data_IF_287637419876
#
_entry.id   IF_287637419876
#
_cell.length_a   1.000
_cell.length_b   1.000
_cell.length_c   1.000
_cell.angle_alpha   90.00
_cell.angle_beta   90.00
_cell.angle_gamma   90.00
#
_symmetry.space_group_name_H-M   'P 1'
#
loop_
_entity.id
_entity.type
_entity.pdbx_description
1 polymer ?
#
# COMPACT_ATOMS: atom_id res chain seq x y z
N UNK A 1 -18.62 -32.76 3.83
CA UNK A 1 -17.19 -31.98 3.27
C UNK A 1 -16.52 -30.83 4.03
N UNK A 2 -15.39 -31.09 4.64
CA UNK A 2 -14.79 -29.96 5.46
C UNK A 2 -14.98 -28.50 5.05
N UNK A 3 -16.04 -27.63 5.31
CA UNK A 3 -15.99 -26.42 4.73
C UNK A 3 -14.37 -25.57 4.52
N UNK A 4 -14.51 -24.80 3.45
CA UNK A 4 -12.93 -24.03 3.69
C UNK A 4 -12.74 -23.68 4.72
N UNK A 5 -13.92 -22.58 5.53
CA UNK A 5 -14.14 -22.16 6.89
C UNK A 5 -12.91 -23.09 7.85
N UNK A 6 -13.58 -24.24 7.80
CA UNK A 6 -13.13 -25.60 8.77
C UNK A 6 -11.81 -26.01 8.61
N UNK A 7 -11.17 -25.49 7.79
CA UNK A 7 -9.83 -26.13 7.23
C UNK A 7 -8.93 -24.79 8.10
N UNK A 8 -9.85 -23.63 7.71
CA UNK A 8 -8.53 -22.64 8.55
C UNK A 8 -9.01 -22.39 9.90
N UNK A 9 -9.86 -22.77 10.31
CA UNK A 9 -10.10 -22.81 11.52
C UNK A 9 -9.49 -23.64 12.51
N UNK A 10 -9.11 -25.18 11.95
CA UNK A 10 -8.24 -26.08 12.36
C UNK A 10 -6.81 -25.47 12.16
N UNK A 11 -6.49 -24.94 11.06
CA UNK A 11 -5.08 -24.22 11.16
C UNK A 11 -4.83 -22.73 12.14
N UNK A 12 -6.22 -22.33 12.80
CA UNK A 12 -5.72 -21.57 13.63
C UNK A 12 -5.93 -22.13 15.21
N UNK A 13 -6.33 -23.10 15.37
CA UNK A 13 -6.33 -23.86 16.11
C UNK A 13 -4.83 -24.34 16.58
N UNK A 14 -4.43 -25.17 15.61
CA UNK A 14 -3.07 -25.45 15.40
C UNK A 14 -1.60 -24.36 15.82
N UNK A 15 -2.16 -23.29 15.32
CA UNK A 15 -0.46 -22.26 15.04
C UNK A 15 -0.90 -21.28 15.73
N UNK A 16 -2.29 -21.13 16.33
CA UNK A 16 -2.38 -19.80 17.10
C UNK A 16 -3.28 -20.66 18.32
N UNK A 17 -3.18 -21.61 19.12
CA UNK A 17 -3.61 -22.37 20.55
C UNK A 17 -3.26 -21.98 21.44
N UNK A 18 -2.32 -20.15 21.47
CA UNK A 18 -2.32 -19.71 22.41
C UNK A 18 -3.36 -18.37 22.59
N UNK A 19 -4.08 -18.43 21.60
CA UNK A 19 -5.35 -17.49 21.77
C UNK A 19 -6.57 -18.92 22.69
N UNK A 20 -7.36 -18.07 22.87
CA UNK A 20 -8.52 -18.54 23.50
C UNK A 20 -9.69 -19.19 22.26
N UNK A 21 -10.36 -20.01 22.60
CA UNK A 21 -11.49 -20.50 21.66
C UNK A 21 -12.10 -19.05 20.93
N UNK A 22 -13.09 -18.36 22.02
CA UNK A 22 -13.52 -16.76 21.38
C UNK A 22 -12.90 -15.75 20.94
N UNK A 23 -11.42 -15.72 21.05
CA UNK A 23 -10.47 -14.89 20.24
C UNK A 23 -10.61 -15.52 18.88
N UNK A 24 -9.68 -16.94 19.03
CA UNK A 24 -9.75 -17.56 17.72
C UNK A 24 -11.08 -17.57 16.60
N UNK A 25 -12.09 -17.78 16.67
CA UNK A 25 -13.54 -18.01 16.20
C UNK A 25 -13.78 -16.22 15.74
N UNK A 26 -13.36 -15.10 16.19
CA UNK A 26 -13.66 -13.92 16.58
C UNK A 26 -12.09 -13.62 15.36
N UNK A 27 -10.95 -14.25 15.41
CA UNK A 27 -9.98 -14.15 14.11
C UNK A 27 -10.44 -14.34 12.71
N UNK A 28 -11.07 -15.91 13.20
CA UNK A 28 -12.04 -16.25 11.54
C UNK A 28 -12.99 -15.65 10.96
N UNK A 29 -13.61 -14.55 12.36
CA UNK A 29 -14.80 -14.12 11.39
C UNK A 29 -14.38 -12.87 10.67
N UNK A 30 -13.04 -12.45 11.53
CA UNK A 30 -12.60 -11.22 10.70
C UNK A 30 -11.98 -11.25 9.57
N UNK A 31 -11.62 -12.36 9.61
CA UNK A 31 -10.61 -13.19 7.95
C UNK A 31 -11.62 -13.11 6.87
N UNK A 32 -12.92 -13.66 7.53
CA UNK A 32 -13.62 -14.17 6.46
C UNK A 32 -14.41 -12.99 6.20
N UNK A 33 -14.65 -11.87 6.68
CA UNK A 33 -15.62 -10.27 6.60
C UNK A 33 -14.75 -9.59 6.00
N UNK A 34 -13.29 -9.39 6.16
CA UNK A 34 -12.20 -9.06 5.30
C UNK A 34 -11.80 -9.22 3.88
N UNK A 35 -12.01 -10.86 3.81
CA UNK A 35 -12.32 -11.50 2.74
C UNK A 35 -13.30 -11.01 1.75
N UNK A 36 -14.47 -10.67 2.13
CA UNK A 36 -15.79 -10.47 1.11
C UNK A 36 -15.72 -9.01 1.32
N UNK A 37 -15.02 -7.67 1.64
CA UNK A 37 -14.85 -6.67 1.64
C UNK A 37 -13.48 -6.73 0.81
N UNK A 38 -12.60 -7.27 0.68
CA UNK A 38 -11.65 -7.31 -0.67
C UNK A 38 -11.72 -8.03 -2.08
N UNK A 39 -12.74 -9.11 -1.73
CA UNK A 39 -13.64 -9.78 -3.03
C UNK A 39 -14.32 -8.51 -3.74
N UNK A 40 -15.14 -8.06 -3.08
CA UNK A 40 -15.82 -6.66 -3.04
C UNK A 40 -15.16 -5.64 -4.45
N UNK A 41 -14.11 -5.12 -3.66
CA UNK A 41 -13.15 -4.25 -4.27
C UNK A 41 -12.47 -4.48 -5.73
N UNK A 42 -12.43 -6.15 -6.01
CA UNK A 42 -11.79 -6.65 -6.50
C UNK A 42 -12.71 -7.43 -8.25
N UNK A 43 -14.10 -7.03 -7.78
CA UNK A 43 -15.15 -7.53 -8.36
C UNK A 43 -15.41 -8.72 -8.15
N UNK A 44 -14.77 -9.86 -7.44
CA UNK A 44 -14.65 -11.36 -7.50
C UNK A 44 -16.28 -11.98 -7.13
N UNK A 45 -16.73 -13.39 -7.54
CA UNK A 45 -17.79 -13.19 -6.92
C UNK A 45 -17.35 -14.01 -5.34
N UNK A 46 -18.39 -14.01 -4.64
CA UNK A 46 -18.43 -14.31 -3.49
C UNK A 46 -19.09 -15.72 -3.03
N UNK A 47 -18.71 -16.50 -3.67
CA UNK A 47 -19.34 -17.77 -3.14
C UNK A 47 -18.16 -19.05 -3.72
N UNK A 48 -18.09 -19.87 -2.62
CA UNK A 48 -16.81 -20.94 -2.80
C UNK A 48 -16.90 -21.80 -3.71
N UNK A 49 -17.63 -21.89 -4.54
CA UNK A 49 -17.30 -23.02 -6.28
C UNK A 49 -16.44 -21.91 -6.98
N UNK A 50 -16.37 -20.36 -6.81
CA UNK A 50 -15.15 -19.39 -7.36
C UNK A 50 -14.01 -19.57 -6.80
N UNK A 51 -12.90 -20.51 -7.84
CA UNK A 51 -11.50 -20.66 -7.48
C UNK A 51 -10.91 -19.52 -6.71
N UNK A 52 -11.37 -18.09 -6.87
CA UNK A 52 -10.40 -17.14 -6.58
C UNK A 52 -10.42 -16.31 -5.22
N UNK A 53 -12.21 -16.55 -4.88
CA UNK A 53 -12.25 -16.12 -3.73
C UNK A 53 -11.92 -17.04 -2.69
N UNK A 54 -12.13 -18.25 -2.85
CA UNK A 54 -11.42 -19.85 -2.09
C UNK A 54 -9.46 -18.77 -1.87
N UNK A 55 -9.62 -18.75 -3.22
CA UNK A 55 -7.43 -18.36 -2.64
C UNK A 55 -7.44 -17.35 -1.94
N UNK A 56 -8.53 -16.10 -1.94
CA UNK A 56 -8.60 -14.79 -1.66
C UNK A 56 -8.64 -15.02 0.04
N UNK A 57 -9.05 -16.04 0.42
CA UNK A 57 -9.48 -16.47 1.53
C UNK A 57 -8.56 -17.03 2.32
N UNK A 58 -8.03 -17.83 1.87
CA UNK A 58 -6.81 -18.25 2.11
C UNK A 58 -5.20 -18.05 2.43
N UNK A 59 -5.40 -16.91 1.37
CA UNK A 59 -4.34 -15.69 1.31
C UNK A 59 -4.43 -14.47 2.76
N UNK A 60 -5.60 -14.10 2.86
CA UNK A 60 -6.06 -13.45 4.21
C UNK A 60 -5.91 -13.94 5.19
N UNK A 61 -6.04 -15.54 5.39
CA UNK A 61 -5.93 -16.24 6.29
C UNK A 61 -4.16 -16.49 6.91
N UNK A 62 -3.51 -16.74 5.55
CA UNK A 62 -2.14 -17.23 5.57
C UNK A 62 -1.45 -15.98 6.40
N UNK A 63 -2.12 -14.76 5.56
CA UNK A 63 -1.21 -13.39 6.57
C UNK A 63 -1.47 -13.13 7.81
N UNK A 64 -2.56 -13.31 8.25
CA UNK A 64 -3.41 -12.84 9.63
C UNK A 64 -2.15 -13.82 10.75
N UNK A 65 -2.35 -15.01 10.28
CA UNK A 65 -2.34 -16.60 11.04
C UNK A 65 -0.49 -16.24 11.16
N UNK A 66 0.43 -16.32 10.10
CA UNK A 66 1.79 -16.38 9.78
C UNK A 66 2.35 -14.69 11.12
N UNK A 67 1.51 -13.63 10.98
CA UNK A 67 1.91 -12.38 11.52
C UNK A 67 1.54 -12.71 12.87
N UNK A 68 0.73 -13.76 13.77
CA UNK A 68 0.51 -14.30 15.04
C UNK A 68 1.24 -15.08 15.73
N UNK A 69 2.05 -15.88 14.47
CA UNK A 69 2.25 -17.31 14.96
C UNK A 69 4.26 -16.72 15.18
N UNK A 70 4.53 -16.63 16.43
CA UNK A 70 5.92 -16.72 16.79
C UNK A 70 7.05 -17.20 16.18
N UNK A 71 6.41 -18.65 15.94
CA UNK A 71 7.18 -19.78 15.36
C UNK A 71 7.43 -19.63 13.56
N UNK A 72 6.67 -18.82 13.00
CA UNK A 72 6.57 -19.01 11.49
C UNK A 72 7.49 -17.65 11.09
N UNK A 73 7.88 -17.72 9.59
CA UNK A 73 8.77 -17.35 9.20
C UNK A 73 8.76 -16.07 8.61
N UNK A 74 7.51 -15.25 9.30
CA UNK A 74 7.43 -13.88 9.47
C UNK A 74 8.39 -12.72 10.74
N UNK A 75 8.35 -13.89 11.85
CA UNK A 75 8.93 -13.23 13.37
C UNK A 75 8.17 -12.65 13.64
N UNK A 76 7.05 -12.20 13.25
CA UNK A 76 6.59 -10.66 13.96
C UNK A 76 6.70 -10.80 15.86
N UNK A 77 7.31 -10.20 16.24
CA UNK A 77 7.78 -9.97 17.52
C UNK A 77 6.48 -9.40 18.76
N UNK A 78 5.75 -8.39 18.39
CA UNK A 78 5.07 -7.58 18.93
C UNK A 78 3.65 -7.59 18.67
N UNK A 79 3.26 -8.39 17.49
CA UNK A 79 2.06 -8.37 17.15
C UNK A 79 0.76 -9.17 18.64
N UNK A 80 1.62 -9.97 19.11
CA UNK A 80 0.64 -10.78 19.47
C UNK A 80 1.05 -10.11 21.40
N UNK A 81 2.04 -9.57 21.03
CA UNK A 81 1.75 -9.18 22.70
C UNK A 81 1.35 -7.68 22.55
N UNK A 82 1.12 -6.87 21.63
CA UNK A 82 0.54 -5.68 21.07
C UNK A 82 -1.25 -6.46 21.47
N UNK A 83 -1.77 -7.47 20.77
CA UNK A 83 -3.19 -7.98 21.19
C UNK A 83 -3.08 -8.09 22.15
N UNK A 84 -2.64 -8.99 23.02
CA UNK A 84 -2.62 -9.53 24.56
C UNK A 84 -2.71 -7.92 25.79
N UNK A 85 -1.98 -7.26 25.38
CA UNK A 85 -2.13 -5.53 26.00
C UNK A 85 -3.39 -4.93 25.41
N UNK A 86 -4.28 -5.03 24.05
CA UNK A 86 -5.76 -5.17 24.03
C UNK A 86 -5.74 -3.62 23.34
N UNK A 87 -4.47 -3.32 22.66
CA UNK A 87 -4.64 -2.32 21.34
C UNK A 87 -5.88 -2.25 20.21
N UNK A 88 -6.01 -3.99 20.21
CA UNK A 88 -7.16 -4.19 18.93
C UNK A 88 -7.80 -5.39 18.98
N UNK A 89 -8.85 -5.78 18.57
CA UNK A 89 -9.43 -6.97 18.27
C UNK A 89 -8.73 -7.80 17.78
N UNK A 90 -9.22 -9.22 17.99
CA UNK A 90 -8.49 -10.52 16.99
C UNK A 90 -9.28 -10.31 15.38
N UNK A 91 -10.59 -10.01 15.45
CA UNK A 91 -11.08 -9.66 14.17
C UNK A 91 -10.73 -8.43 13.12
N UNK A 92 -9.70 -6.87 13.75
CA UNK A 92 -9.33 -6.21 13.37
C UNK A 92 -8.09 -6.89 12.27
N UNK A 93 -7.31 -7.76 13.30
CA UNK A 93 -5.68 -8.23 12.78
C UNK A 93 -6.03 -7.84 10.63
N UNK A 94 -7.00 -8.75 10.25
CA UNK A 94 -7.29 -8.92 8.62
C UNK A 94 -7.42 -7.43 7.85
N UNK A 95 -7.52 -6.50 8.49
CA UNK A 95 -7.79 -5.05 7.97
C UNK A 95 -6.80 -4.79 7.98
N UNK A 96 -6.01 -5.09 8.98
CA UNK A 96 -4.68 -4.14 9.11
C UNK A 96 -3.67 -4.03 7.53
N UNK A 97 -3.03 -2.99 7.56
CA UNK A 97 -2.17 -2.83 6.70
C UNK A 97 -0.58 -3.46 6.85
N UNK A 98 0.39 -3.57 6.25
CA UNK A 98 1.64 -4.23 6.21
C UNK A 98 2.28 -4.04 7.22
N UNK A 99 2.20 -1.98 7.07
CA UNK A 99 2.50 -1.07 7.93
C UNK A 99 2.33 -1.03 9.51
N UNK A 100 0.99 -1.69 10.44
CA UNK A 100 0.39 -1.50 10.59
C UNK A 100 0.66 -2.89 11.75
N UNK A 101 0.64 -4.49 11.00
CA UNK A 101 1.02 -5.59 11.46
C UNK A 101 2.65 -5.57 11.78
N UNK A 102 3.30 -4.87 10.95
CA UNK A 102 4.73 -5.22 11.85
C UNK A 102 5.30 -3.87 11.44
N UNK A 103 5.31 -2.91 12.38
CA UNK A 103 6.08 -1.04 11.98
C UNK A 103 7.31 -1.63 12.01
N UNK A 104 7.82 -2.28 12.70
CA UNK A 104 9.14 -2.01 12.85
C UNK A 104 10.39 -2.45 11.33
N UNK A 105 9.29 -3.72 10.60
CA UNK A 105 10.13 -3.99 9.33
C UNK A 105 10.12 -2.52 8.73
N UNK A 106 8.72 -2.48 8.73
CA UNK A 106 8.36 -1.39 7.37
C UNK A 106 8.56 0.18 7.68
N UNK A 107 9.27 0.38 9.15
CA UNK A 107 9.66 1.93 9.45
C UNK A 107 10.76 2.80 8.12
N UNK A 108 11.98 1.82 7.93
CA UNK A 108 12.73 2.29 7.22
C UNK A 108 11.89 2.70 5.66
N UNK A 109 11.10 1.90 5.18
CA UNK A 109 10.99 1.52 3.77
C UNK A 109 9.82 2.86 3.73
N UNK A 110 8.86 2.94 4.63
CA UNK A 110 8.26 4.37 4.86
C UNK A 110 8.53 5.06 5.05
N UNK A 111 9.84 5.77 5.85
CA UNK A 111 10.83 6.47 5.77
C UNK A 111 11.65 7.32 4.29
N UNK A 112 11.54 5.72 3.71
CA UNK A 112 12.63 6.43 2.36
C UNK A 112 11.35 7.16 1.29
N UNK A 113 10.01 6.27 1.45
CA UNK A 113 8.88 6.63 0.75
C UNK A 113 8.48 7.66 0.60
N UNK A 114 8.56 8.63 2.09
CA UNK A 114 8.01 9.83 2.25
C UNK A 114 9.08 10.52 1.94
N UNK A 115 10.29 10.72 2.35
CA UNK A 115 11.60 11.18 1.69
C UNK A 115 11.69 11.56 0.02
N UNK A 116 11.52 10.28 -0.54
CA UNK A 116 11.13 10.61 -2.12
C UNK A 116 9.78 11.92 -2.38
N UNK A 117 8.69 10.95 -1.72
CA UNK A 117 7.62 12.05 -2.02
C UNK A 117 8.10 13.31 -1.43
N UNK A 118 8.50 13.76 -0.28
CA UNK A 118 8.89 15.10 0.06
C UNK A 118 9.94 15.77 -1.15
N UNK A 119 10.42 14.73 -1.67
CA UNK A 119 11.79 15.63 -2.71
C UNK A 119 11.26 15.94 -3.98
N UNK A 120 9.91 15.06 -4.74
CA UNK A 120 9.47 15.05 -5.76
C UNK A 120 8.67 16.51 -5.17
N UNK A 121 7.97 16.87 -4.13
CA UNK A 121 7.31 17.75 -3.88
C UNK A 121 8.04 19.08 -3.71
N UNK A 122 9.21 19.13 -3.11
CA UNK A 122 10.13 20.04 -3.03
C UNK A 122 10.65 20.33 -4.25
N UNK A 123 10.03 21.45 -5.17
CA UNK A 123 10.31 22.24 -6.93
C UNK A 123 11.82 22.43 -6.25
N UNK A 124 12.95 21.67 -6.70
CA UNK A 124 14.35 22.59 -6.79
C UNK A 124 14.55 23.69 -7.45
N UNK A 125 14.12 24.68 -6.65
CA UNK A 125 14.21 26.28 -7.05
C UNK A 125 15.78 26.46 -7.39
N UNK A 126 17.19 25.46 -7.19
CA UNK A 126 17.93 26.07 -7.69
C UNK A 126 18.15 25.70 -9.14
N UNK A 127 17.51 24.83 -9.87
CA UNK A 127 17.40 24.85 -11.61
C UNK A 127 16.52 25.92 -12.23
N UNK A 128 15.86 27.23 -11.65
CA UNK A 128 14.90 28.08 -11.87
C UNK A 128 15.88 28.58 -12.95
N UNK A 129 15.10 28.82 -13.81
CA UNK A 129 15.61 29.97 -14.64
C UNK A 129 14.74 31.17 -15.54
N UNK A 130 15.52 32.05 -15.26
CA UNK A 130 14.26 33.34 -15.47
C UNK A 130 14.12 33.55 -16.81
N UNK A 131 14.35 33.05 -18.02
CA UNK A 131 14.31 32.92 -19.43
C UNK A 131 12.80 32.80 -19.72
N UNK A 132 11.82 32.18 -19.34
CA UNK A 132 10.43 31.67 -19.70
C UNK A 132 10.01 32.52 -18.44
N UNK A 133 8.27 33.60 -18.66
CA UNK A 133 7.62 34.00 -17.90
C UNK A 133 6.42 33.29 -17.94
N UNK A 134 5.69 33.15 -16.59
CA UNK A 134 4.48 32.24 -16.64
C UNK A 134 3.43 33.36 -16.68
N UNK A 135 2.24 32.76 -17.86
CA UNK A 135 1.35 33.37 -18.46
C UNK A 135 0.43 33.67 -17.36
N UNK A 136 0.23 32.34 -16.56
CA UNK A 136 -0.74 32.43 -15.36
C UNK A 136 -0.37 33.16 -13.98
N UNK A 137 0.81 33.04 -13.08
CA UNK A 137 1.02 33.67 -12.53
C UNK A 137 2.16 34.97 -13.04
N UNK A 138 2.75 35.32 -14.01
CA UNK A 138 3.57 36.18 -14.20
C UNK A 138 5.23 36.35 -14.00
N UNK A 139 5.45 35.32 -12.78
CA UNK A 139 6.82 35.15 -11.83
C UNK A 139 7.72 34.75 -13.09
N UNK A 140 8.77 34.78 -13.07
CA UNK A 140 9.69 34.26 -14.27
C UNK A 140 10.91 33.15 -13.34
N UNK A 141 10.18 32.39 -12.30
CA UNK A 141 10.77 30.83 -12.08
C UNK A 141 10.06 29.84 -12.62
N UNK A 142 10.70 29.31 -13.85
CA UNK A 142 10.41 28.31 -14.36
C UNK A 142 11.85 27.20 -14.47
N UNK A 143 11.44 26.32 -15.17
CA UNK A 143 12.29 25.29 -15.57
C UNK A 143 12.12 24.55 -16.52
N UNK A 144 13.14 24.37 -17.22
CA UNK A 144 12.47 23.53 -19.01
C UNK A 144 14.03 22.40 -18.95
N UNK A 145 13.18 21.37 -20.31
CA UNK A 145 13.86 20.73 -21.02
C UNK A 145 13.70 20.43 -22.19
N UNK A 146 14.88 20.22 -22.80
CA UNK A 146 14.55 20.25 -24.29
C UNK A 146 14.28 18.98 -24.58
N UNK A 147 13.75 18.63 -25.51
CA UNK A 147 13.06 17.09 -26.00
C UNK A 147 13.04 17.21 -27.84
N UNK A 148 13.87 16.22 -28.65
CA UNK A 148 13.47 16.36 -29.80
C UNK A 148 12.11 15.43 -30.09
N UNK A 149 11.17 15.89 -30.61
CA UNK A 149 10.07 15.76 -30.64
C UNK A 149 9.21 15.29 -32.07
N UNK A 150 10.15 15.99 -33.29
CA UNK A 150 10.45 15.90 -34.51
C UNK A 150 10.97 15.37 -35.05
N UNK A 151 11.46 15.41 -36.57
CA UNK A 151 13.12 15.44 -37.23
C UNK A 151 14.01 16.01 -36.95
N UNK A 152 15.26 15.24 -36.92
CA UNK A 152 16.44 15.43 -36.72
C UNK A 152 16.72 17.36 -37.20
N UNK A 153 16.09 17.18 -37.94
CA UNK A 153 16.47 18.66 -38.94
C UNK A 153 15.91 19.86 -38.25
N UNK A 154 15.14 19.15 -37.34
CA UNK A 154 13.88 20.42 -36.75
C UNK A 154 14.34 20.68 -35.36
N UNK A 155 14.18 22.12 -34.88
CA UNK A 155 14.70 22.73 -33.57
C UNK A 155 13.64 21.95 -32.31
N UNK A 156 14.40 21.38 -31.60
CA UNK A 156 13.98 21.08 -30.13
C UNK A 156 12.94 21.74 -29.59
N UNK A 157 11.78 20.40 -29.35
CA UNK A 157 10.93 21.42 -28.69
C UNK A 157 11.27 21.83 -26.64
N UNK A 158 10.60 22.69 -26.45
CA UNK A 158 11.10 23.01 -25.00
C UNK A 158 10.24 22.91 -24.34
N UNK A 159 9.87 21.73 -23.10
CA UNK A 159 9.32 21.49 -22.18
C UNK A 159 9.45 22.54 -20.83
N UNK A 160 8.43 23.58 -20.79
CA UNK A 160 8.76 24.58 -19.64
C UNK A 160 7.33 24.20 -18.44
N UNK A 161 8.03 24.43 -17.86
CA UNK A 161 7.62 24.29 -15.81
C UNK A 161 7.71 25.34 -15.12
N UNK A 162 6.35 26.28 -14.78
CA UNK A 162 6.62 27.30 -13.67
C UNK A 162 6.49 26.50 -12.29
N UNK A 163 7.25 27.07 -11.66
CA UNK A 163 7.56 26.37 -10.47
C UNK A 163 6.98 27.07 -9.30
N UNK A 164 6.51 28.42 -9.53
CA UNK A 164 5.74 28.75 -8.41
C UNK A 164 3.99 28.33 -8.64
N UNK A 165 3.67 28.13 -9.60
CA UNK A 165 2.35 27.97 -9.61
C UNK A 165 1.91 26.71 -10.74
N UNK A 166 2.89 25.57 -10.68
CA UNK A 166 3.03 24.23 -11.29
C UNK A 166 2.42 24.45 -12.88
N UNK A 167 1.91 25.95 -13.99
CA UNK A 167 1.91 25.54 -15.00
C UNK A 167 2.86 24.78 -15.86
N UNK A 168 2.29 23.41 -17.17
CA UNK A 168 3.15 23.21 -17.90
C UNK A 168 3.08 23.51 -19.14
N UNK A 169 3.90 24.21 -20.25
CA UNK A 169 3.44 24.34 -21.48
C UNK A 169 4.79 24.19 -22.68
N UNK A 170 4.42 23.92 -23.57
CA UNK A 170 5.50 23.73 -24.73
C UNK A 170 5.67 24.93 -25.14
N UNK A 171 6.91 25.39 -25.98
CA UNK A 171 7.65 26.30 -26.94
C UNK A 171 8.13 25.52 -27.68
N UNK A 172 8.05 25.57 -29.06
CA UNK A 172 8.89 25.22 -30.49
C UNK A 172 9.90 26.38 -30.48
N UNK A 173 11.21 25.78 -30.36
CA UNK A 173 12.33 26.46 -30.84
C UNK A 173 12.64 27.54 -32.05
#
# INVERSE_FOLDING_TARGET
MATSRDAVKRVISSRCGFLRADQQEDLERGIFNHTLTEAERKGTRRVWENPEFAALYKIEAQRAISNLDPTSYVANPRLLTRLRDGEFLPHDIPAMTYAELFPEKWAEAIEMALKREAKMLTVDKSMATSMFKCSRCRKSECTYYEMQTRSADEPMTQFIRCLNCGKQWRQSG
#
